data_IF_245481975059
#
_entry.id   IF_245481975059
#
_cell.length_a   1.000
_cell.length_b   1.000
_cell.length_c   1.000
_cell.angle_alpha   90.00
_cell.angle_beta   90.00
_cell.angle_gamma   90.00
#
_symmetry.space_group_name_H-M   'P 1'
#
loop_
_entity.id
_entity.type
_entity.pdbx_description
1 polymer ?
#
# COMPACT_ATOMS: atom_id res chain seq x y z
N UNK A 1 15.20 -3.37 -8.12
CA UNK A 1 14.19 -2.87 -8.37
C UNK A 1 13.77 -3.18 -9.86
N UNK A 2 12.66 -3.99 -10.40
CA UNK A 2 12.31 -3.53 -11.59
C UNK A 2 10.79 -2.92 -11.58
N UNK A 3 11.45 -1.81 -12.95
CA UNK A 3 9.92 -0.76 -12.72
C UNK A 3 9.09 -0.74 -13.94
N UNK A 4 7.48 -0.98 -14.04
CA UNK A 4 7.22 -1.01 -14.64
C UNK A 4 6.10 0.34 -14.99
N UNK A 5 6.70 1.31 -15.24
CA UNK A 5 5.07 3.02 -15.81
C UNK A 5 4.47 2.18 -15.86
N UNK A 6 3.09 3.11 -15.57
CA UNK A 6 1.78 2.76 -15.98
C UNK A 6 1.03 3.91 -16.06
N UNK A 7 0.96 4.48 -17.19
CA UNK A 7 0.05 5.88 -17.21
C UNK A 7 -1.26 5.87 -17.49
N UNK A 8 -2.09 4.49 -17.58
CA UNK A 8 -3.37 4.69 -17.73
C UNK A 8 -3.67 3.43 -17.11
N UNK A 9 -5.29 2.85 -16.78
CA UNK A 9 -5.60 1.91 -16.48
C UNK A 9 -7.23 1.91 -16.80
N UNK A 10 -7.64 0.56 -17.20
CA UNK A 10 -9.31 0.53 -18.53
C UNK A 10 -9.61 -0.96 -17.72
N UNK A 11 -10.91 -1.35 -17.63
CA UNK A 11 -11.18 -2.59 -17.49
C UNK A 11 -11.13 -3.23 -18.69
N UNK A 12 -11.23 -4.82 -18.41
CA UNK A 12 -10.93 -5.31 -19.74
C UNK A 12 -11.02 -6.97 -19.05
N UNK A 13 -11.51 -8.31 -20.03
CA UNK A 13 -11.39 -9.39 -20.19
C UNK A 13 -10.14 -9.94 -19.19
N UNK A 14 -8.99 -9.63 -19.35
CA UNK A 14 -7.86 -10.21 -18.63
C UNK A 14 -7.15 -9.28 -17.94
N UNK A 15 -6.13 -9.22 -16.45
CA UNK A 15 -5.42 -8.66 -16.12
C UNK A 15 -4.13 -8.86 -16.73
N UNK A 16 -3.70 -7.67 -17.45
CA UNK A 16 -2.11 -7.37 -18.04
C UNK A 16 -1.28 -6.37 -18.04
N UNK A 17 -0.31 -6.29 -18.27
CA UNK A 17 0.21 -5.05 -18.29
C UNK A 17 0.96 -5.33 -19.79
N UNK A 18 0.52 -4.16 -20.73
CA UNK A 18 1.01 -4.39 -21.58
C UNK A 18 1.86 -2.23 -22.21
N UNK A 19 2.84 -1.96 -22.02
CA UNK A 19 3.42 -0.68 -22.48
C UNK A 19 3.37 0.48 -21.87
N UNK A 20 3.25 0.34 -20.71
CA UNK A 20 2.42 1.55 -19.78
C UNK A 20 1.13 1.30 -19.81
N UNK A 21 0.19 0.33 -20.21
CA UNK A 21 -1.28 0.53 -19.88
C UNK A 21 -1.33 -1.11 -19.06
N UNK A 22 -1.75 -0.58 -18.02
CA UNK A 22 -2.65 -1.56 -17.06
C UNK A 22 -3.97 -2.12 -17.59
N UNK A 23 -4.67 -3.35 -18.27
CA UNK A 23 -5.60 -3.37 -18.29
C UNK A 23 -6.06 -4.61 -16.92
N UNK A 24 -7.13 -4.38 -16.60
CA UNK A 24 -7.73 -5.03 -15.43
C UNK A 24 -8.62 -5.76 -15.08
N UNK A 25 -8.71 -6.96 -14.66
CA UNK A 25 -9.84 -7.95 -15.41
C UNK A 25 -10.74 -7.41 -14.10
N UNK A 26 -11.92 -6.73 -13.78
CA UNK A 26 -12.70 -6.29 -12.39
C UNK A 26 -13.43 -7.40 -12.40
N UNK A 27 -13.83 -8.21 -12.49
CA UNK A 27 -14.76 -9.24 -12.52
C UNK A 27 -13.80 -10.28 -11.71
N UNK A 28 -12.80 -10.62 -11.79
CA UNK A 28 -11.39 -11.56 -11.04
C UNK A 28 -10.61 -11.13 -10.00
N UNK A 29 -10.47 -9.73 -9.94
CA UNK A 29 -10.46 -8.74 -8.94
C UNK A 29 -10.96 -9.14 -7.55
N UNK A 30 -12.73 -8.36 -7.75
CA UNK A 30 -13.43 -8.52 -7.09
C UNK A 30 -14.15 -9.62 -6.71
N UNK A 31 -14.06 -10.84 -7.86
CA UNK A 31 -14.61 -12.34 -6.80
C UNK A 31 -13.32 -12.61 -5.52
N UNK A 32 -12.13 -12.42 -6.04
CA UNK A 32 -10.54 -12.69 -5.28
C UNK A 32 -10.91 -11.65 -3.83
N UNK A 33 -11.32 -10.73 -3.53
CA UNK A 33 -11.34 -9.62 -2.46
C UNK A 33 -12.96 -10.35 -1.46
N UNK A 34 -14.09 -10.95 -2.57
CA UNK A 34 -14.86 -11.79 -2.07
C UNK A 34 -14.67 -13.05 -1.41
N UNK A 35 -13.41 -13.76 -1.31
CA UNK A 35 -13.33 -14.60 -0.87
C UNK A 35 -13.16 -15.11 0.51
N UNK A 36 -12.31 -13.60 1.06
CA UNK A 36 -12.88 -13.03 2.22
C UNK A 36 -14.19 -13.21 2.86
N UNK A 37 -15.12 -13.94 3.37
CA UNK A 37 -16.62 -14.11 3.79
C UNK A 37 -16.79 -12.68 4.68
N UNK A 38 -16.16 -11.85 5.68
CA UNK A 38 -15.77 -10.92 6.11
C UNK A 38 -15.97 -9.42 5.10
N UNK A 39 -16.10 -9.91 4.07
CA UNK A 39 -16.29 -8.68 2.82
C UNK A 39 -17.86 -8.63 2.30
N UNK A 40 -18.57 -7.14 2.56
CA UNK A 40 -20.53 -7.17 2.56
C UNK A 40 -20.32 -6.98 0.99
N UNK A 41 -19.62 -5.88 0.54
CA UNK A 41 -19.53 -4.92 -0.41
C UNK A 41 -17.78 -5.25 -0.95
N UNK A 42 -17.99 -4.88 -2.45
CA UNK A 42 -16.38 -4.60 -3.31
C UNK A 42 -16.67 -3.99 -4.18
N UNK A 43 -16.59 -2.86 -4.93
CA UNK A 43 -16.03 -1.89 -6.04
C UNK A 43 -15.34 -1.75 -6.36
N UNK A 44 -14.74 -1.66 -7.61
CA UNK A 44 -13.62 -0.87 -8.37
C UNK A 44 -14.26 0.30 -9.14
N UNK A 45 -13.36 1.64 -8.73
CA UNK A 45 -13.57 2.74 -9.59
C UNK A 45 -12.20 3.19 -10.28
N UNK A 46 -11.99 4.09 -11.22
CA UNK A 46 -10.63 4.80 -11.78
C UNK A 46 -11.13 6.39 -11.33
N UNK A 47 -9.75 6.57 -10.66
CA UNK A 47 -9.58 8.09 -10.90
C UNK A 47 -8.44 8.24 -11.32
N UNK A 48 -8.17 9.51 -12.39
CA UNK A 48 -7.13 9.73 -13.17
C UNK A 48 -6.77 11.09 -13.02
N UNK A 49 -5.29 11.48 -13.51
CA UNK A 49 -4.96 12.63 -13.17
C UNK A 49 -5.53 13.80 -13.10
N UNK A 50 -5.89 14.77 -13.24
CA UNK A 50 -6.83 16.06 -13.67
C UNK A 50 -8.28 15.76 -13.64
N UNK A 51 -8.68 14.53 -13.74
CA UNK A 51 -10.04 14.81 -13.19
C UNK A 51 -10.94 15.42 -11.78
N UNK A 52 -11.54 15.88 -12.39
CA UNK A 52 -12.35 17.30 -10.95
C UNK A 52 -12.96 16.01 -10.04
N UNK A 53 -12.68 14.84 -9.70
CA UNK A 53 -12.87 14.34 -7.94
C UNK A 53 -12.42 14.16 -7.09
N UNK A 54 -13.12 13.44 -6.23
CA UNK A 54 -12.89 13.51 -4.82
C UNK A 54 -12.77 12.06 -4.30
N UNK A 55 -11.61 11.52 -3.76
CA UNK A 55 -11.69 9.99 -3.40
C UNK A 55 -12.48 10.18 -2.37
N UNK A 56 -12.53 9.54 -1.04
CA UNK A 56 -13.07 9.13 0.62
C UNK A 56 -14.46 8.84 1.12
N UNK A 57 -13.86 7.93 2.46
CA UNK A 57 -12.90 8.31 2.58
C UNK A 57 -11.95 7.28 2.75
N UNK A 58 -10.51 8.19 2.14
CA UNK A 58 -9.16 7.16 2.07
C UNK A 58 -8.92 6.75 3.26
N UNK A 59 -8.23 5.24 3.61
CA UNK A 59 -7.58 4.82 4.45
C UNK A 59 -5.93 4.26 3.85
N UNK A 60 -6.01 3.82 3.01
CA UNK A 60 -4.09 4.04 2.70
C UNK A 60 -4.30 3.96 0.78
N UNK A 61 -3.03 4.33 0.16
CA UNK A 61 -2.72 4.31 -1.11
C UNK A 61 -1.74 3.22 -1.95
N UNK A 62 -1.60 2.18 -1.99
CA UNK A 62 -0.74 1.01 -2.02
C UNK A 62 -0.27 0.94 -3.44
N UNK A 63 1.60 1.44 -3.43
CA UNK A 63 1.97 0.98 -4.93
C UNK A 63 1.40 -0.61 -5.29
N UNK A 64 0.94 -0.98 -6.19
CA UNK A 64 1.23 -2.46 -6.46
C UNK A 64 3.29 -2.73 -6.85
N UNK A 65 3.34 -4.01 -5.96
CA UNK A 65 4.69 -4.33 -6.12
C UNK A 65 4.70 -6.20 -5.84
N UNK A 66 5.23 -6.63 -6.04
CA UNK A 66 5.52 -7.95 -6.52
C UNK A 66 6.88 -8.53 -6.31
N UNK A 67 7.18 -9.53 -5.36
CA UNK A 67 8.68 -10.03 -5.20
C UNK A 67 8.62 -11.02 -5.88
N UNK A 68 9.35 -11.15 -7.21
CA UNK A 68 10.10 -12.64 -8.02
C UNK A 68 11.39 -12.92 -7.75
N UNK A 69 12.01 -12.33 -6.65
CA UNK A 69 13.20 -13.44 -6.52
C UNK A 69 13.82 -12.89 -5.06
N UNK A 70 14.34 -13.63 -4.31
CA UNK A 70 14.92 -13.21 -2.91
C UNK A 70 13.63 -13.92 -1.76
N UNK A 71 13.92 -13.26 -0.51
CA UNK A 71 13.40 -13.99 0.59
C UNK A 71 12.01 -13.16 0.82
N UNK A 72 10.88 -13.93 1.01
CA UNK A 72 9.58 -13.17 1.82
C UNK A 72 8.37 -12.70 0.90
N UNK A 73 7.98 -11.90 1.18
CA UNK A 73 6.64 -11.03 0.29
C UNK A 73 7.05 -9.16 0.27
N UNK A 74 6.32 -8.97 -0.47
CA UNK A 74 6.23 -7.21 -0.33
C UNK A 74 5.32 -7.31 0.98
N UNK A 75 5.35 -6.07 1.67
CA UNK A 75 4.46 -6.17 2.72
C UNK A 75 4.47 -6.99 3.70
N UNK A 76 5.48 -7.63 4.24
CA UNK A 76 6.06 -8.87 5.22
C UNK A 76 4.50 -8.81 6.58
N UNK A 77 4.10 -9.78 6.93
CA UNK A 77 3.80 -9.89 8.60
C UNK A 77 2.19 -9.01 8.55
N UNK A 78 1.94 -8.21 7.53
CA UNK A 78 0.64 -7.88 7.70
C UNK A 78 -0.62 -8.76 6.93
N UNK A 79 -1.85 -8.37 7.60
CA UNK A 79 -2.80 -9.50 7.15
C UNK A 79 -2.63 -10.72 7.23
N UNK A 80 -1.53 -11.56 7.58
CA UNK A 80 -1.68 -13.12 7.50
C UNK A 80 -0.68 -13.43 6.11
N UNK A 81 0.08 -12.16 5.87
CA UNK A 81 0.66 -12.31 4.83
C UNK A 81 2.17 -12.93 5.98
N UNK A 82 3.26 -13.72 5.10
CA UNK A 82 4.45 -14.60 5.57
C UNK A 82 5.31 -13.59 6.34
N UNK A 83 6.15 -13.88 7.57
CA UNK A 83 6.79 -13.14 8.36
C UNK A 83 8.20 -13.67 7.79
N UNK A 84 8.98 -12.79 7.39
CA UNK A 84 10.56 -12.90 6.85
C UNK A 84 10.51 -11.60 6.74
N UNK A 85 12.50 -11.19 6.88
CA UNK A 85 12.97 -10.00 6.13
C UNK A 85 13.03 -9.61 4.84
N UNK A 86 12.95 -8.62 4.48
CA UNK A 86 12.85 -8.44 3.01
C UNK A 86 14.25 -7.55 2.44
N UNK A 87 14.57 -6.91 1.40
CA UNK A 87 15.41 -5.73 1.19
C UNK A 87 16.38 -6.28 0.14
N UNK A 88 16.46 -7.86 -0.29
CA UNK A 88 17.25 -8.85 -0.89
C UNK A 88 16.85 -9.42 -1.81
N UNK A 89 17.15 -8.96 -2.93
CA UNK A 89 16.87 -9.74 -4.40
C UNK A 89 15.98 -9.05 -5.41
N UNK A 90 14.72 -8.92 -5.80
CA UNK A 90 14.57 -8.48 -7.32
C UNK A 90 12.80 -8.36 -6.89
N UNK A 91 12.07 -7.10 -6.43
CA UNK A 91 11.08 -6.65 -6.92
C UNK A 91 10.45 -5.98 -8.07
N UNK A 92 9.03 -6.12 -8.67
CA UNK A 92 8.82 -5.38 -9.30
C UNK A 92 7.36 -4.86 -9.05
N UNK A 93 7.70 -3.35 -9.35
CA UNK A 93 6.77 -2.60 -9.04
C UNK A 93 5.75 -2.21 -10.25
N UNK A 94 4.47 -1.58 -9.93
CA UNK A 94 4.21 -0.71 -11.04
C UNK A 94 3.64 0.68 -10.89
N UNK A 95 4.41 0.99 -11.22
CA UNK A 95 5.17 2.81 -10.85
C UNK A 95 4.22 4.15 -11.27
N UNK A 96 3.85 5.22 -10.94
CA UNK A 96 2.65 5.83 -11.42
C UNK A 96 1.20 6.01 -11.29
N UNK A 97 0.66 4.48 -10.64
CA UNK A 97 -0.43 4.14 -9.96
C UNK A 97 -0.26 3.99 -8.20
N UNK A 98 -1.95 4.25 -7.69
CA UNK A 98 -1.88 3.77 -7.12
C UNK A 98 -3.13 2.76 -6.79
N UNK A 99 -3.03 1.66 -5.82
CA UNK A 99 -4.41 1.32 -4.78
C UNK A 99 -5.24 1.84 -3.91
N UNK A 100 -6.05 2.13 -3.89
CA UNK A 100 -6.55 3.41 -3.04
C UNK A 100 -7.85 2.83 -2.30
N UNK A 101 -7.40 2.25 -1.14
CA UNK A 101 -8.17 1.47 0.38
C UNK A 101 -9.45 2.95 0.45
N UNK A 102 -10.21 2.42 0.14
CA UNK A 102 -11.67 3.51 0.67
C UNK A 102 -12.37 2.44 1.48
N UNK A 103 -12.75 2.87 2.28
CA UNK A 103 -14.34 2.69 3.47
C UNK A 103 -14.24 3.65 4.66
N UNK A 104 -15.49 3.59 5.15
CA UNK A 104 -16.00 4.10 6.19
C UNK A 104 -15.88 3.58 7.53
N UNK A 105 -14.68 2.69 7.69
CA UNK A 105 -14.80 1.55 8.49
C UNK A 105 -13.76 2.47 9.77
N UNK A 106 -14.39 2.69 10.72
CA UNK A 106 -13.82 3.32 12.01
C UNK A 106 -11.98 2.85 12.53
N UNK A 107 -11.15 4.02 12.45
CA UNK A 107 -10.27 3.43 13.10
C UNK A 107 -9.66 2.21 13.92
N UNK A 108 -10.68 2.77 15.55
CA UNK A 108 -10.48 1.83 16.75
C UNK A 108 -11.92 2.31 17.45
N UNK A 109 -12.07 1.13 18.18
CA UNK A 109 -13.05 1.49 19.02
C UNK A 109 -13.21 2.58 20.06
N UNK A 110 -12.11 3.00 20.25
CA UNK A 110 -11.64 4.04 21.73
C UNK A 110 -11.20 5.25 20.82
N UNK A 111 -10.05 5.81 21.80
CA UNK A 111 -9.61 7.29 21.40
C UNK A 111 -10.18 8.45 21.09
N UNK A 112 -11.70 8.63 20.41
CA UNK A 112 -12.44 9.53 20.07
C UNK A 112 -11.42 10.14 18.63
N UNK A 113 -10.73 9.99 18.10
CA UNK A 113 -10.31 10.37 17.28
C UNK A 113 -10.70 10.26 15.48
N UNK A 114 -11.37 10.95 15.42
CA UNK A 114 -12.52 10.91 14.22
C UNK A 114 -11.95 11.68 12.67
N UNK A 115 -10.46 11.20 12.67
CA UNK A 115 -9.89 11.63 11.23
C UNK A 115 -10.09 11.05 10.07
N UNK A 116 -10.98 11.22 8.69
CA UNK A 116 -10.74 10.70 8.18
C UNK A 116 -10.01 11.10 6.65
N UNK A 117 -9.22 10.71 6.31
CA UNK A 117 -8.48 11.22 4.54
C UNK A 117 -9.49 11.58 3.63
N UNK A 118 -9.10 12.32 2.93
CA UNK A 118 -9.80 12.36 1.02
C UNK A 118 -8.58 12.75 0.53
N UNK A 119 -8.99 12.93 -0.91
CA UNK A 119 -7.86 12.96 -1.86
C UNK A 119 -8.53 13.28 -2.91
N UNK A 120 -7.78 14.91 -2.84
CA UNK A 120 -8.88 15.18 -4.21
C UNK A 120 -7.77 14.82 -5.35
N UNK A 121 -8.09 14.81 -7.18
CA UNK A 121 -7.66 14.51 -8.22
C UNK A 121 -7.14 16.00 -9.26
N UNK A 122 -7.43 16.83 -8.31
CA UNK A 122 -7.67 18.37 -8.74
C UNK A 122 -6.87 19.70 -7.96
N UNK A 123 -7.11 20.66 -8.21
CA UNK A 123 -7.37 22.08 -7.76
C UNK A 123 -5.48 21.75 -6.40
N UNK A 124 -5.99 23.05 -5.65
CA UNK A 124 -4.57 23.34 -4.92
C UNK A 124 -4.36 22.02 -3.60
N UNK A 125 -5.10 21.65 -3.33
CA UNK A 125 -5.30 20.74 -2.44
C UNK A 125 -4.72 19.78 -2.79
N UNK A 126 -5.12 19.52 -3.96
CA UNK A 126 -4.29 18.04 -4.48
C UNK A 126 -3.09 18.04 -5.18
N UNK A 127 -2.45 19.52 -5.58
CA UNK A 127 -1.14 19.64 -5.51
C UNK A 127 -0.08 19.64 -4.58
N UNK A 128 -0.62 19.59 -3.42
CA UNK A 128 0.16 18.54 -1.85
C UNK A 128 0.62 17.59 -1.83
N UNK A 129 -0.32 16.71 -2.34
CA UNK A 129 -0.05 15.39 -2.62
C UNK A 129 0.79 14.47 -3.91
N UNK A 130 1.27 13.76 -3.69
CA UNK A 130 1.69 12.60 -5.14
C UNK A 130 0.38 12.27 -5.67
N UNK A 131 -0.53 11.81 -4.81
CA UNK A 131 -1.49 11.08 -5.31
C UNK A 131 -2.55 11.46 -6.60
N UNK A 132 -2.59 12.71 -6.39
CA UNK A 132 -3.17 13.28 -7.88
C UNK A 132 -2.33 12.77 -9.21
N UNK A 133 -1.19 12.94 -9.11
CA UNK A 133 -0.03 12.70 -10.15
C UNK A 133 -0.20 10.90 -10.46
N UNK A 134 -0.89 10.44 -9.91
CA UNK A 134 -0.68 8.94 -10.15
C UNK A 134 -2.42 8.57 -11.01
N UNK A 135 -2.43 7.18 -11.93
CA UNK A 135 -3.80 6.64 -12.06
C UNK A 135 -3.98 6.14 -11.06
N UNK A 136 -4.92 6.26 -9.72
CA UNK A 136 -5.47 5.66 -8.82
C UNK A 136 -6.41 4.67 -8.95
N UNK A 137 -6.57 3.80 -8.96
CA UNK A 137 -7.73 1.99 -9.00
C UNK A 137 -8.12 2.56 -7.29
N UNK A 138 -9.24 2.64 -7.42
CA UNK A 138 -10.06 2.87 -5.98
C UNK A 138 -10.55 1.19 -5.62
N UNK A 139 -9.93 1.15 -4.49
CA UNK A 139 -11.11 -0.43 -4.34
C UNK A 139 -12.03 0.54 -2.80
N UNK A 140 -13.38 0.31 -3.19
CA UNK A 140 -14.56 0.91 -2.22
C UNK A 140 -14.77 -0.60 -1.74
N UNK A 141 -15.03 -0.72 -0.50
CA UNK A 141 -15.11 -2.25 -0.04
C UNK A 141 -15.49 -1.74 1.65
N UNK A 142 -16.50 -2.59 1.81
CA UNK A 142 -16.81 -2.51 3.62
C UNK A 142 -16.99 -4.03 3.95
N UNK A 143 -16.84 -3.79 4.87
CA UNK A 143 -17.20 -5.55 5.86
C UNK A 143 -18.48 -5.47 6.40
N UNK A 144 -18.76 -6.34 6.96
CA UNK A 144 -19.83 -6.81 7.64
C UNK A 144 -20.12 -5.72 9.02
N UNK A 145 -21.23 -5.10 8.92
CA UNK A 145 -21.31 -4.08 9.89
C UNK A 145 -21.28 -4.73 11.26
N UNK A 146 -21.87 -5.91 11.52
CA UNK A 146 -22.04 -6.50 12.72
C UNK A 146 -20.38 -6.47 13.32
N UNK A 147 -19.29 -6.88 12.79
CA UNK A 147 -17.95 -7.29 13.57
C UNK A 147 -17.32 -5.73 14.32
N UNK A 148 -16.46 -6.17 14.80
CA UNK A 148 -15.31 -5.27 15.72
C UNK A 148 -14.72 -4.30 14.95
N UNK A 149 -14.25 -3.24 15.02
CA UNK A 149 -13.72 -3.07 13.98
C UNK A 149 -11.97 -3.09 13.78
N UNK A 150 -11.77 -4.08 14.93
CA UNK A 150 -10.20 -4.22 14.31
C UNK A 150 -10.62 -5.73 13.77
N UNK A 151 -11.60 -6.45 13.33
CA UNK A 151 -11.67 -7.33 12.30
C UNK A 151 -11.86 -6.69 10.88
N UNK A 152 -12.69 -5.57 10.82
CA UNK A 152 -13.17 -5.22 9.95
C UNK A 152 -11.77 -4.02 8.99
N UNK A 153 -11.06 -3.52 10.02
CA UNK A 153 -9.82 -3.10 9.57
C UNK A 153 -8.56 -4.04 9.40
N UNK A 154 -8.68 -5.05 9.67
CA UNK A 154 -8.01 -6.35 8.92
C UNK A 154 -8.45 -6.86 7.87
N UNK A 155 -9.76 -6.65 7.42
CA UNK A 155 -10.60 -7.23 6.16
C UNK A 155 -10.86 -6.46 5.40
N UNK A 156 -10.40 -5.53 5.42
CA UNK A 156 -10.40 -3.97 4.38
C UNK A 156 -9.23 -3.51 3.68
N UNK A 157 -8.06 -3.78 4.97
CA UNK A 157 -6.94 -3.53 4.04
C UNK A 157 -6.21 -5.03 3.49
N UNK A 158 -6.56 -6.32 3.85
CA UNK A 158 -6.32 -7.24 3.03
C UNK A 158 -6.79 -7.40 2.08
N UNK A 159 -7.96 -6.85 1.91
CA UNK A 159 -8.94 -6.83 0.51
C UNK A 159 -7.92 -5.46 -0.50
N UNK A 160 -7.49 -4.64 0.04
CA UNK A 160 -6.59 -3.53 -0.62
C UNK A 160 -5.03 -3.91 -1.00
N UNK A 161 -4.37 -5.06 -0.44
CA UNK A 161 -3.39 -6.09 -0.40
C UNK A 161 -3.84 -7.37 -1.54
N UNK A 162 -4.88 -7.79 -1.18
CA UNK A 162 -5.05 -8.34 -1.93
C UNK A 162 -5.26 -7.89 -3.94
N UNK A 163 -5.96 -6.88 -3.76
CA UNK A 163 -6.05 -6.08 -5.19
C UNK A 163 -4.32 -5.92 -5.78
N UNK A 164 -3.78 -5.06 -4.82
CA UNK A 164 -2.23 -5.22 -5.47
C UNK A 164 -1.32 -6.15 -5.65
N UNK A 165 -1.69 -7.20 -4.87
CA UNK A 165 -0.75 -8.60 -5.46
C UNK A 165 -1.41 -8.89 -6.88
N UNK A 166 -2.81 -9.15 -6.84
CA UNK A 166 -3.27 -9.51 -8.26
C UNK A 166 -2.70 -8.07 -9.59
N UNK A 167 -2.77 -7.79 -8.66
CA UNK A 167 -2.13 -6.05 -10.02
C UNK A 167 -0.40 -6.28 -10.21
N UNK A 168 0.02 -6.64 -9.27
CA UNK A 168 1.68 -6.99 -9.55
C UNK A 168 2.05 -8.61 -10.01
N UNK A 169 0.86 -9.41 -10.25
CA UNK A 169 1.39 -10.69 -10.62
C UNK A 169 1.08 -10.32 -12.45
N UNK A 170 0.50 -9.55 -13.39
CA UNK A 170 0.90 -9.02 -14.14
C UNK A 170 2.10 -8.91 -14.91
N UNK A 171 3.11 -8.55 -13.72
CA UNK A 171 4.15 -8.34 -14.41
C UNK A 171 5.25 -9.14 -13.87
N UNK A 172 5.07 -10.21 -12.64
CA UNK A 172 6.22 -11.01 -12.32
C UNK A 172 6.52 -12.05 -13.42
N UNK A 173 6.48 -11.74 -14.32
CA UNK A 173 6.86 -13.24 -15.45
C UNK A 173 7.75 -11.92 -16.67
N UNK A 174 7.33 -10.84 -16.62
CA UNK A 174 7.84 -9.85 -17.70
C UNK A 174 9.37 -9.14 -17.11
N UNK A 175 10.20 -9.06 -18.42
CA UNK A 175 11.48 -8.14 -18.29
C UNK A 175 10.83 -6.82 -17.93
N UNK A 176 11.29 -6.20 -16.88
CA UNK A 176 11.12 -4.69 -16.49
C UNK A 176 11.56 -3.58 -17.26
N UNK A 177 11.01 -3.07 -18.13
CA UNK A 177 11.42 -1.30 -19.37
C UNK A 177 12.53 -1.03 -18.46
N UNK A 178 12.72 -0.71 -17.48
CA UNK A 178 13.51 -0.07 -16.34
C UNK A 178 13.89 -1.22 -14.78
N UNK A 179 15.22 -0.57 -14.86
CA UNK A 179 15.77 -1.51 -13.62
C UNK A 179 17.06 -0.62 -13.09
N UNK A 180 16.77 -0.81 -11.65
CA UNK A 180 17.59 -0.39 -10.83
C UNK A 180 17.78 -1.43 -9.82
N UNK A 181 19.32 -0.95 -9.35
CA UNK A 181 20.12 -1.71 -8.64
C UNK A 181 20.29 -0.70 -7.49
N UNK A 182 20.02 -1.57 -6.05
CA UNK A 182 20.37 -0.32 -4.83
C UNK A 182 21.14 -1.27 -4.04
N UNK A 183 22.50 -0.63 -3.68
CA UNK A 183 23.57 -1.58 -3.09
C UNK A 183 24.36 -0.16 -2.60
N UNK A 184 24.65 -1.02 -1.00
CA UNK A 184 25.85 -0.38 -0.41
C UNK A 184 26.63 0.13 -0.62
N UNK A 185 27.47 0.58 -1.00
CA UNK A 185 28.63 0.22 -1.56
C UNK A 185 29.69 0.56 -0.26
N UNK A 186 31.21 0.40 -0.32
CA UNK A 186 31.89 1.22 0.61
C UNK A 186 31.68 2.69 0.56
N UNK A 187 31.57 3.74 1.44
CA UNK A 187 31.74 4.91 1.69
C UNK A 187 33.06 5.36 2.18
N UNK A 188 33.53 6.92 1.77
CA UNK A 188 34.58 7.46 2.25
C UNK A 188 35.01 7.35 3.62
N UNK A 189 35.63 6.85 4.86
CA UNK A 189 36.32 6.40 5.24
C UNK A 189 36.75 8.05 6.38
N UNK A 190 36.71 8.94 5.67
CA UNK A 190 37.16 10.22 5.75
C UNK A 190 35.71 11.25 6.64
N UNK A 191 34.30 10.97 5.88
CA UNK A 191 33.33 11.26 6.24
C UNK A 191 32.43 11.00 7.64
N UNK A 192 31.70 12.00 8.33
CA UNK A 192 31.13 11.73 9.43
C UNK A 192 29.90 10.36 9.42
N UNK A 193 29.72 9.38 9.96
CA UNK A 193 29.15 8.66 10.12
C UNK A 193 27.46 9.21 10.79
N UNK A 194 26.69 8.89 9.75
CA UNK A 194 25.56 9.30 10.38
C UNK A 194 24.10 8.14 10.68
N UNK A 195 23.46 8.52 11.27
CA UNK A 195 22.17 7.69 11.94
C UNK A 195 21.24 8.22 11.47
N UNK A 196 20.12 8.13 10.66
CA UNK A 196 18.59 8.22 10.86
C UNK A 196 17.74 8.06 11.32
N UNK A 197 17.21 8.70 12.39
CA UNK A 197 16.00 8.24 13.18
C UNK A 197 14.92 8.19 12.38
N UNK A 198 13.98 7.71 12.17
CA UNK A 198 13.04 7.45 11.51
C UNK A 198 11.95 7.43 12.56
N UNK A 199 10.88 8.15 12.98
CA UNK A 199 10.07 7.84 14.21
C UNK A 199 8.48 7.39 13.61
N UNK A 200 8.28 6.52 13.36
CA UNK A 200 7.24 5.63 12.72
C UNK A 200 5.86 5.73 13.92
N UNK A 201 4.72 6.25 13.86
CA UNK A 201 3.71 6.65 14.79
C UNK A 201 3.29 4.70 14.97
N UNK A 202 2.89 5.10 16.42
CA UNK A 202 1.35 3.59 16.97
C UNK A 202 0.56 3.90 17.16
N UNK A 203 -0.61 3.95 16.97
CA UNK A 203 -2.08 4.25 17.57
C UNK A 203 -2.27 3.37 19.02
N UNK A 204 -1.37 2.34 19.40
CA UNK A 204 -1.93 1.27 19.96
C UNK A 204 -1.46 1.93 21.58
N UNK A 205 -1.21 3.15 21.82
CA UNK A 205 -1.46 3.72 23.39
C UNK A 205 -2.39 4.14 23.46
N UNK A 206 -2.89 4.76 22.21
CA UNK A 206 -4.67 5.17 22.36
C UNK A 206 -5.91 3.83 21.99
N UNK A 207 -5.31 3.60 21.14
CA UNK A 207 -6.72 2.10 21.08
C UNK A 207 -6.89 0.81 21.48
N UNK A 208 -5.45 0.72 22.50
CA UNK A 208 -5.18 -0.80 23.35
C UNK A 208 -5.12 -1.86 22.07
N UNK A 209 -5.58 -1.44 20.48
CA UNK A 209 -5.44 -2.79 20.32
C UNK A 209 -3.97 -2.96 19.16
N UNK A 210 -3.50 -4.34 19.54
CA UNK A 210 -2.26 -4.50 19.37
C UNK A 210 -2.00 -5.14 17.67
N UNK A 211 -3.41 -5.09 16.72
CA UNK A 211 -3.09 -5.03 15.06
C UNK A 211 -4.03 -3.31 14.94
N UNK A 212 -4.12 -2.53 15.83
CA UNK A 212 -4.54 -1.31 15.62
C UNK A 212 -4.03 -0.76 14.15
N UNK A 213 -5.24 -0.72 13.33
CA UNK A 213 -4.51 0.01 11.75
C UNK A 213 -3.87 1.60 11.96
N UNK A 214 -2.38 1.26 11.62
CA UNK A 214 -1.78 1.82 11.40
C UNK A 214 -0.37 1.87 10.54
N UNK A 215 0.63 2.39 10.36
CA UNK A 215 2.05 1.75 9.92
C UNK A 215 2.66 1.18 10.59
N UNK A 216 2.62 -0.35 10.32
CA UNK A 216 3.63 -1.42 10.39
C UNK A 216 4.73 -1.34 10.37
N UNK A 217 5.67 -2.58 11.24
CA UNK A 217 7.13 -2.68 10.51
C UNK A 217 6.75 -4.13 11.13
N UNK A 218 7.26 -4.67 9.36
CA UNK A 218 6.63 -6.38 9.44
C UNK A 218 5.64 -6.65 10.20
N UNK A 219 4.25 -6.05 9.79
CA UNK A 219 3.36 -6.02 10.70
C UNK A 219 2.85 -6.27 11.89
N UNK A 220 3.69 -5.57 12.38
CA UNK A 220 3.95 -4.92 13.77
C UNK A 220 3.27 -3.66 14.09
N UNK A 221 1.99 -3.34 14.52
CA UNK A 221 1.56 -2.06 15.06
C UNK A 221 1.57 -1.54 16.33
N UNK A 222 2.33 -2.71 16.96
CA UNK A 222 2.57 -2.15 18.37
C UNK A 222 4.19 -1.13 18.69
N UNK A 223 3.97 -0.50 20.06
CA UNK A 223 4.96 -0.05 20.50
C UNK A 223 6.39 -0.96 21.01
N UNK A 224 7.45 -1.10 19.98
CA UNK A 224 8.24 -1.96 19.58
C UNK A 224 9.76 -1.42 19.98
N UNK A 225 11.12 -1.80 20.64
CA UNK A 225 12.27 -1.20 20.75
C UNK A 225 12.50 -0.87 19.22
N UNK A 226 13.38 -0.07 18.91
CA UNK A 226 13.76 0.70 17.58
C UNK A 226 14.28 -0.41 16.99
N UNK A 227 14.24 -0.55 15.47
CA UNK A 227 14.38 -1.66 14.62
C UNK A 227 15.71 -1.10 13.63
N UNK A 228 16.59 -1.88 13.50
CA UNK A 228 17.68 -1.25 12.46
C UNK A 228 16.95 -1.91 11.19
N UNK A 229 17.06 -1.10 10.32
CA UNK A 229 16.42 -1.51 9.45
C UNK A 229 17.36 -0.47 7.89
N UNK A 230 17.66 -1.72 7.09
CA UNK A 230 19.04 -1.52 6.08
C UNK A 230 17.46 -0.45 5.09
N UNK A 231 17.88 0.45 4.02
CA UNK A 231 16.77 1.19 3.12
C UNK A 231 16.58 0.46 2.20
N UNK A 232 16.99 -0.73 1.42
CA UNK A 232 16.14 -1.82 1.08
C UNK A 232 14.68 -2.33 1.26
N UNK A 233 15.03 -2.61 2.83
CA UNK A 233 13.75 -2.97 3.37
C UNK A 233 12.61 -2.24 3.42
N UNK A 234 13.00 -0.67 3.87
CA UNK A 234 11.88 -0.31 3.18
C UNK A 234 11.14 -0.04 2.13
N UNK A 235 12.22 -0.20 1.12
CA UNK A 235 11.45 -0.30 -0.27
C UNK A 235 11.37 -1.30 -0.59
N UNK A 236 11.35 -2.04 0.50
CA UNK A 236 10.64 -3.40 0.01
C UNK A 236 9.21 -3.58 0.60
N UNK A 237 8.71 -3.02 1.86
CA UNK A 237 7.70 -3.10 2.02
C UNK A 237 7.68 -3.47 3.53
N UNK A 238 8.98 -3.60 4.27
CA UNK A 238 8.94 -3.70 5.30
C UNK A 238 8.15 -2.92 6.61
N UNK A 239 8.12 -1.91 6.13
CA UNK A 239 6.93 -0.94 6.55
C UNK A 239 5.92 -0.32 5.67
N UNK A 240 5.04 -0.69 6.08
CA UNK A 240 3.72 -0.33 5.23
C UNK A 240 2.50 -0.35 6.09
N UNK A 241 1.84 0.99 6.20
CA UNK A 241 0.20 0.54 6.58
C UNK A 241 -0.55 1.75 6.35
N UNK A 242 -1.75 1.59 6.61
CA UNK A 242 -2.93 3.15 6.34
C UNK A 242 -2.79 3.68 7.84
N UNK A 243 -2.95 4.66 7.19
CA UNK A 243 -3.03 6.56 8.19
C UNK A 243 -3.96 6.75 8.48
N UNK A 244 -4.04 7.69 9.42
CA UNK A 244 -5.08 8.78 9.57
C UNK A 244 -4.35 10.31 8.39
N UNK A 245 -3.20 10.01 8.21
CA UNK A 245 -3.01 11.77 7.01
C UNK A 245 -2.50 10.51 5.46
N UNK A 246 -3.01 11.60 4.82
CA UNK A 246 -2.31 11.47 3.05
C UNK A 246 -0.45 11.35 2.97
N UNK A 247 -0.26 11.86 3.88
CA UNK A 247 1.54 11.82 4.58
C UNK A 247 2.86 10.45 4.66
N UNK A 248 1.40 9.49 5.09
CA UNK A 248 2.20 8.26 6.16
C UNK A 248 1.37 7.55 5.58
N UNK A 249 0.39 7.18 4.28
CA UNK A 249 0.44 6.42 3.47
C UNK A 249 1.30 5.21 3.10
N UNK A 250 1.15 3.92 2.34
CA UNK A 250 2.42 2.85 2.52
C UNK A 250 3.01 3.64 1.04
N UNK A 251 2.33 3.96 0.42
CA UNK A 251 2.88 4.49 -1.17
C UNK A 251 3.83 5.64 -0.97
N UNK A 252 3.70 6.86 0.47
CA UNK A 252 4.56 7.56 0.42
C UNK A 252 5.49 7.11 1.41
N UNK A 253 5.33 5.69 2.10
CA UNK A 253 6.53 5.62 2.87
C UNK A 253 7.50 4.48 2.26
N UNK A 254 7.08 4.15 1.10
CA UNK A 254 8.16 2.87 -0.16
C UNK A 254 8.80 3.68 -1.49
N UNK A 255 7.88 5.16 -1.64
CA UNK A 255 8.71 5.79 -2.83
C UNK A 255 9.48 7.52 -2.12
#
# INVERSE_FOLDING_TARGET
MGTFPVSDVVFGRATRYDAGRLTVDRDAVLAAVRQDPRIASAELEIARPGESVRIWPVRDVIEPRIKVEGPGVCYPGICGRDIATVGEGRTHRLAGMGVVEVSSVNWHDAGGDYVETYLDMSGHYGQMYPYQKLVNLCLVVEPDATLNEEVKNYAVHKAALTVADQLGEAVRSLAPPEREVFELTPVDPSLPRVVYIWCVHSPQAMSGSPTAFCTATYGLTQLTPPWYLHPNEILDGALTGPYRTAFAMSWTVAN
#
